data_IF_360645476519
#
_entry.id   IF_360645476519
#
_cell.length_a   1.000
_cell.length_b   1.000
_cell.length_c   1.000
_cell.angle_alpha   90.00
_cell.angle_beta   90.00
_cell.angle_gamma   90.00
#
_symmetry.space_group_name_H-M   'P 1'
#
loop_
_entity.id
_entity.type
_entity.pdbx_description
1 polymer ?
#
# COMPACT_ATOMS: atom_id res chain seq x y z
N UNK A 1 -3.81 -24.44 -17.86
CA UNK A 1 -3.55 -23.52 -17.14
C UNK A 1 -3.08 -22.55 -17.37
N UNK A 2 -3.80 -21.29 -16.23
CA UNK A 2 -3.58 -19.95 -16.43
C UNK A 2 -2.09 -19.75 -16.98
N UNK A 3 -1.35 -18.87 -17.60
CA UNK A 3 -0.24 -18.59 -17.65
C UNK A 3 0.21 -18.04 -16.07
N UNK A 4 1.71 -18.27 -15.43
CA UNK A 4 1.79 -17.70 -14.26
C UNK A 4 2.96 -16.75 -14.64
N UNK A 5 1.91 -15.38 -13.15
CA UNK A 5 3.38 -14.19 -13.16
C UNK A 5 4.51 -15.01 -13.21
N UNK A 6 5.54 -13.77 -13.98
CA UNK A 6 6.39 -13.69 -13.87
C UNK A 6 7.34 -13.87 -12.64
N UNK A 7 8.16 -14.26 -12.89
CA UNK A 7 9.19 -14.26 -11.48
C UNK A 7 10.74 -13.94 -12.22
N UNK A 8 10.99 -12.66 -11.64
CA UNK A 8 11.95 -11.81 -12.16
C UNK A 8 13.50 -12.47 -11.04
N UNK A 9 14.27 -12.89 -12.01
CA UNK A 9 15.82 -13.30 -11.89
C UNK A 9 16.39 -12.03 -11.61
N UNK A 10 16.17 -11.51 -10.16
CA UNK A 10 17.41 -10.05 -9.73
C UNK A 10 19.29 -10.53 -10.27
N UNK A 11 19.69 -10.43 -10.55
CA UNK A 11 21.21 -10.54 -10.87
C UNK A 11 21.83 -10.21 -9.44
N UNK A 12 23.08 -10.96 -9.70
CA UNK A 12 23.84 -11.10 -7.95
C UNK A 12 24.60 -9.39 -7.83
N UNK A 13 25.09 -8.81 -8.66
CA UNK A 13 25.39 -7.76 -9.19
C UNK A 13 24.86 -6.65 -9.52
N UNK A 14 23.54 -6.86 -9.30
CA UNK A 14 22.74 -5.89 -9.81
C UNK A 14 22.46 -4.35 -8.70
N UNK A 15 22.81 -4.75 -7.65
CA UNK A 15 23.06 -3.94 -6.73
C UNK A 15 23.59 -2.64 -6.65
N UNK A 16 22.83 -1.25 -6.87
CA UNK A 16 23.36 -0.28 -7.55
C UNK A 16 23.29 0.70 -6.10
N UNK A 17 22.36 0.95 -5.44
CA UNK A 17 21.82 1.48 -4.06
C UNK A 17 21.37 0.93 -3.29
N UNK A 18 21.47 1.12 -1.53
CA UNK A 18 20.70 0.56 -0.46
C UNK A 18 19.78 1.46 -0.46
N UNK A 19 18.38 0.96 -0.22
CA UNK A 19 17.03 1.73 0.19
C UNK A 19 17.41 2.21 1.75
N UNK A 20 17.28 3.18 2.07
CA UNK A 20 18.02 3.33 3.99
C UNK A 20 16.00 3.41 4.78
N UNK A 21 14.88 3.48 3.85
CA UNK A 21 13.98 3.36 4.00
C UNK A 21 12.99 1.87 5.02
N UNK A 22 12.24 1.72 5.79
CA UNK A 22 12.16 0.95 6.28
C UNK A 22 12.71 -0.03 6.89
N UNK A 23 12.21 -1.34 6.86
CA UNK A 23 12.79 -2.45 7.75
C UNK A 23 13.39 -3.83 6.93
N UNK A 24 13.51 -3.94 6.27
CA UNK A 24 13.83 -5.36 5.15
C UNK A 24 14.78 -4.93 4.45
N UNK A 25 15.64 -5.73 3.86
CA UNK A 25 16.77 -5.69 2.84
C UNK A 25 16.12 -4.93 1.33
N UNK A 26 16.76 -4.17 0.73
CA UNK A 26 16.19 -4.03 0.01
C UNK A 26 17.03 -2.38 -0.97
N UNK A 27 16.99 -2.98 -2.59
CA UNK A 27 18.30 -2.07 -2.79
C UNK A 27 17.58 -1.92 -4.72
N UNK A 28 18.49 -0.79 -5.14
CA UNK A 28 17.99 0.10 -6.31
C UNK A 28 18.95 -0.81 -7.04
N UNK A 29 18.10 -0.99 -8.11
CA UNK A 29 19.30 -1.42 -9.57
C UNK A 29 18.24 -1.38 -10.85
N UNK A 30 18.99 -1.07 -12.04
CA UNK A 30 18.18 -1.25 -13.67
C UNK A 30 17.76 -2.53 -14.02
N UNK A 31 16.71 -2.81 -14.15
CA UNK A 31 16.28 -3.88 -14.84
C UNK A 31 16.44 -3.54 -16.45
N UNK A 32 16.66 -4.50 -17.60
CA UNK A 32 16.93 -4.53 -18.45
C UNK A 32 15.10 -3.87 -19.03
N UNK A 33 13.88 -3.98 -18.72
CA UNK A 33 12.76 -4.08 -19.54
C UNK A 33 12.14 -3.21 -18.59
N UNK A 34 12.31 -3.01 -17.46
CA UNK A 34 11.36 -2.23 -16.19
C UNK A 34 12.07 -0.84 -15.83
N UNK A 35 13.14 -0.81 -16.41
CA UNK A 35 14.42 0.32 -15.60
C UNK A 35 14.93 0.47 -14.43
N UNK A 36 14.71 1.98 -14.04
CA UNK A 36 15.17 1.57 -12.21
C UNK A 36 13.63 0.92 -10.93
N UNK A 37 14.42 0.20 -10.82
CA UNK A 37 13.68 -1.01 -9.86
C UNK A 37 14.01 -1.17 -8.26
N UNK A 38 13.30 -0.92 -7.57
CA UNK A 38 13.48 -1.41 -5.85
C UNK A 38 13.08 -2.94 -6.00
N UNK A 39 14.08 -3.87 -5.74
CA UNK A 39 14.24 -5.13 -5.22
C UNK A 39 13.36 -4.67 -3.24
N UNK A 40 12.93 -5.23 -2.98
CA UNK A 40 12.45 -5.76 -2.34
C UNK A 40 12.78 -7.47 -1.23
N UNK A 41 13.52 -7.40 -0.47
CA UNK A 41 13.59 -9.28 0.33
C UNK A 41 11.97 -9.38 0.90
N UNK A 42 12.04 -10.40 0.84
CA UNK A 42 10.83 -11.15 1.90
C UNK A 42 11.38 -11.80 3.02
N UNK A 43 10.94 -12.05 3.89
CA UNK A 43 11.08 -12.38 5.41
C UNK A 43 10.60 -13.73 5.21
N UNK A 44 11.93 -14.71 5.51
CA UNK A 44 11.39 -16.46 5.13
C UNK A 44 10.31 -16.53 6.33
N UNK A 45 9.85 -17.54 5.80
CA UNK A 45 8.60 -18.08 5.91
C UNK A 45 7.01 -17.24 6.65
N UNK A 46 7.07 -16.04 5.91
CA UNK A 46 6.43 -15.02 5.21
C UNK A 46 5.54 -15.06 3.76
N UNK A 47 4.44 -15.05 3.87
CA UNK A 47 3.65 -14.66 2.53
C UNK A 47 4.31 -13.06 1.64
N UNK A 48 4.85 -12.41 2.17
CA UNK A 48 5.27 -10.83 1.79
C UNK A 48 5.08 -10.38 0.50
N UNK A 49 6.17 -11.58 -0.42
CA UNK A 49 6.14 -10.95 -1.74
C UNK A 49 4.35 -11.86 -2.52
N UNK A 50 4.16 -12.75 -2.04
CA UNK A 50 2.62 -13.12 -2.77
C UNK A 50 1.56 -12.28 -2.17
N UNK A 51 1.47 -11.61 -1.35
CA UNK A 51 0.46 -10.84 -0.62
C UNK A 51 0.90 -9.58 -1.16
N UNK A 52 1.49 -8.85 -1.48
CA UNK A 52 2.51 -7.78 -2.06
C UNK A 52 1.85 -7.67 -3.64
N UNK A 53 1.92 -8.91 -4.60
CA UNK A 53 1.71 -8.85 -5.48
C UNK A 53 0.02 -9.17 -5.88
N UNK A 54 -0.40 -9.61 -5.53
CA UNK A 54 -1.69 -9.64 -5.51
C UNK A 54 -3.00 -8.52 -5.02
N UNK A 55 -2.14 -7.87 -3.90
CA UNK A 55 -2.72 -6.50 -3.22
C UNK A 55 -2.55 -5.66 -5.03
N UNK A 56 -1.45 -5.47 -5.39
CA UNK A 56 -1.50 -4.91 -6.15
C UNK A 56 -2.36 -5.35 -7.64
N UNK A 57 -2.24 -6.80 -7.58
CA UNK A 57 -3.43 -7.11 -8.89
C UNK A 57 -4.52 -6.55 -8.26
N UNK A 58 -5.12 -6.19 -7.05
CA UNK A 58 -6.70 -6.41 -6.31
C UNK A 58 -6.55 -4.61 -7.06
N UNK A 59 -6.00 -3.59 -6.51
CA UNK A 59 -6.11 -2.38 -6.67
C UNK A 59 -6.04 -2.28 -8.05
N UNK A 60 -5.52 -2.94 -9.20
CA UNK A 60 -5.79 -2.89 -10.80
C UNK A 60 -6.75 -3.34 -10.96
N UNK A 61 -7.39 -3.98 -10.48
CA UNK A 61 -9.01 -4.71 -10.12
C UNK A 61 -10.13 -3.31 -9.90
N UNK A 62 -9.83 -2.39 -8.94
CA UNK A 62 -10.13 -1.54 -8.60
C UNK A 62 -10.52 -0.59 -9.85
N UNK A 63 -9.11 -0.65 -10.36
CA UNK A 63 -8.79 0.49 -11.09
C UNK A 63 -8.56 1.97 -10.28
N UNK A 64 -7.53 1.10 -9.31
CA UNK A 64 -6.31 1.65 -8.42
C UNK A 64 -5.45 2.48 -8.83
N UNK A 65 -4.67 3.43 -8.77
CA UNK A 65 -3.49 4.05 -9.30
C UNK A 65 -2.48 3.25 -8.23
N UNK A 66 -1.60 2.47 -8.56
CA UNK A 66 -0.47 1.67 -7.61
C UNK A 66 0.66 1.03 -8.40
N UNK A 67 1.61 0.71 -7.79
CA UNK A 67 2.89 0.65 -7.82
C UNK A 67 2.91 -0.45 -8.41
N UNK A 68 3.53 -0.51 -9.73
CA UNK A 68 3.30 -1.78 -10.14
C UNK A 68 4.52 -2.98 -9.49
N UNK A 69 4.15 -4.17 -9.27
CA UNK A 69 4.83 -5.23 -8.37
C UNK A 69 4.80 -6.65 -9.19
N UNK A 70 6.34 -7.00 -9.26
CA UNK A 70 6.32 -8.47 -10.15
C UNK A 70 7.31 -9.33 -8.38
N UNK A 71 6.87 -10.41 -8.97
CA UNK A 71 7.62 -11.50 -8.19
C UNK A 71 9.18 -11.45 -8.56
N UNK A 72 10.18 -11.95 -7.75
CA UNK A 72 11.25 -11.85 -7.83
C UNK A 72 11.91 -13.05 -6.96
N UNK A 73 13.32 -13.79 -7.82
CA UNK A 73 13.91 -14.31 -6.65
C UNK A 73 15.39 -13.64 -6.56
N UNK A 74 16.17 -13.24 -5.89
CA UNK A 74 17.95 -13.04 -5.52
C UNK A 74 18.44 -13.89 -4.59
N UNK A 75 19.75 -14.61 -4.74
CA UNK A 75 20.31 -15.34 -4.18
C UNK A 75 19.70 -16.33 -3.74
N UNK A 76 18.28 -16.83 -4.35
CA UNK A 76 17.41 -18.18 -4.16
C UNK A 76 16.46 -17.46 -3.13
N UNK A 77 16.28 -16.46 -2.42
CA UNK A 77 15.96 -15.23 -1.65
C UNK A 77 14.09 -14.82 -2.59
N UNK A 78 12.83 -15.49 -2.28
CA UNK A 78 12.29 -14.34 -2.26
C UNK A 78 11.84 -13.47 -1.85
N UNK A 79 11.54 -12.17 -3.23
CA UNK A 79 10.94 -10.71 -3.04
C UNK A 79 10.05 -10.37 -4.13
N UNK A 80 10.45 -8.99 -4.45
CA UNK A 80 9.25 -8.64 -5.35
C UNK A 80 10.42 -7.42 -5.70
N UNK A 81 9.97 -6.89 -7.39
CA UNK A 81 10.36 -5.77 -7.91
C UNK A 81 9.73 -4.91 -8.18
N UNK A 82 9.96 -3.75 -7.98
CA UNK A 82 8.68 -2.51 -8.13
C UNK A 82 9.50 -1.78 -9.18
N UNK A 83 9.28 -1.50 -10.34
CA UNK A 83 9.60 -0.28 -11.17
C UNK A 83 9.60 0.80 -10.64
N UNK A 84 10.18 2.09 -10.32
CA UNK A 84 10.40 3.54 -9.96
C UNK A 84 8.60 4.10 -10.33
N UNK A 85 7.62 4.37 -9.65
CA UNK A 85 6.78 5.62 -10.27
C UNK A 85 6.89 6.78 -10.04
N UNK A 86 8.16 6.94 -9.60
CA UNK A 86 8.53 8.43 -9.05
C UNK A 86 9.00 8.89 -10.46
N UNK A 87 9.07 10.09 -11.46
CA UNK A 87 9.24 10.10 -12.64
C UNK A 87 10.83 11.22 -12.34
N UNK A 88 11.53 10.88 -13.56
CA UNK A 88 12.88 11.50 -13.59
C UNK A 88 12.71 13.25 -12.98
N UNK A 89 13.57 12.94 -11.95
CA UNK A 89 14.04 14.90 -11.66
C UNK A 89 12.60 14.99 -10.57
N UNK A 90 11.83 14.11 -10.63
CA UNK A 90 10.62 14.20 -9.47
C UNK A 90 11.26 13.56 -7.57
N UNK A 91 10.39 14.26 -7.02
CA UNK A 91 10.71 13.92 -5.81
C UNK A 91 9.63 13.26 -4.66
N UNK A 92 9.84 11.63 -4.07
CA UNK A 92 9.13 10.95 -3.41
C UNK A 92 8.92 12.15 -2.16
N UNK A 93 8.16 12.54 -1.57
CA UNK A 93 8.40 13.37 -0.23
C UNK A 93 6.86 12.36 0.75
N UNK A 94 7.40 11.93 1.88
CA UNK A 94 6.35 10.89 2.55
C UNK A 94 5.91 11.92 3.49
N UNK A 95 4.75 10.66 3.93
CA UNK A 95 3.85 11.51 4.87
C UNK A 95 3.99 12.28 6.11
N UNK A 96 5.41 11.30 6.47
CA UNK A 96 6.19 11.62 7.81
C UNK A 96 6.86 13.02 7.75
N UNK A 97 7.28 13.58 6.43
CA UNK A 97 8.04 14.64 6.19
C UNK A 97 6.83 15.34 5.75
N UNK A 98 6.02 15.66 4.93
CA UNK A 98 5.21 16.14 4.95
C UNK A 98 4.34 17.02 6.10
N UNK A 99 3.96 15.91 6.98
CA UNK A 99 3.34 16.18 8.07
C UNK A 99 3.89 16.98 9.14
N UNK A 100 5.07 16.43 9.43
CA UNK A 100 6.57 17.01 10.02
C UNK A 100 6.42 18.70 9.38
N UNK A 101 6.56 18.81 8.30
CA UNK A 101 6.60 20.44 7.62
C UNK A 101 5.05 21.03 8.11
N UNK A 102 3.90 20.52 8.18
CA UNK A 102 2.66 21.22 8.13
C UNK A 102 2.03 21.17 9.45
N UNK A 103 2.48 20.31 10.14
CA UNK A 103 1.33 20.13 11.54
C UNK A 103 2.11 20.52 12.40
N UNK A 104 1.84 21.82 13.57
CA UNK A 104 2.67 21.97 14.59
C UNK A 104 2.49 20.90 15.87
N UNK A 105 4.17 20.95 16.33
CA UNK A 105 4.78 19.13 17.12
C UNK A 105 4.05 18.23 16.87
N UNK A 106 4.32 17.92 15.15
CA UNK A 106 4.28 16.52 15.19
C UNK A 106 5.63 15.76 15.11
N UNK A 107 5.80 14.75 15.48
CA UNK A 107 6.95 14.59 16.05
C UNK A 107 7.99 14.03 14.82
N UNK A 108 8.67 14.59 14.68
CA UNK A 108 10.35 14.16 14.04
C UNK A 108 10.91 13.45 14.22
N UNK A 109 11.26 12.31 13.39
CA UNK A 109 12.27 11.11 13.24
C UNK A 109 13.46 11.51 14.71
N UNK A 110 13.70 11.18 15.58
CA UNK A 110 14.52 11.63 16.57
C UNK A 110 15.93 10.69 16.39
N UNK A 111 17.02 10.80 16.32
CA UNK A 111 18.35 9.91 15.91
C UNK A 111 18.17 9.06 17.05
N UNK A 112 17.78 7.50 16.68
CA UNK A 112 17.62 6.71 18.04
C UNK A 112 16.38 6.13 18.35
N UNK A 113 15.51 7.06 17.84
CA UNK A 113 14.03 6.45 18.57
C UNK A 113 13.43 5.59 17.34
N UNK A 114 12.96 4.60 17.52
CA UNK A 114 11.96 3.59 16.30
C UNK A 114 10.58 4.05 16.18
N UNK A 115 10.52 5.39 16.55
CA UNK A 115 9.27 6.14 16.34
C UNK A 115 8.43 6.39 15.07
N UNK A 116 9.12 5.45 14.65
CA UNK A 116 8.67 5.57 12.68
C UNK A 116 6.95 4.26 13.02
N UNK A 117 7.12 4.21 13.75
CA UNK A 117 5.41 2.96 14.42
C UNK A 117 5.05 3.94 14.95
N UNK A 118 3.39 3.19 15.19
CA UNK A 118 2.59 4.01 16.15
C UNK A 118 2.81 5.69 16.58
N UNK A 119 2.85 6.40 15.81
CA UNK A 119 3.08 7.60 15.97
C UNK A 119 1.46 8.30 15.96
N UNK A 120 0.84 8.63 17.48
CA UNK A 120 -0.73 8.61 17.46
C UNK A 120 -1.03 9.99 17.23
N UNK A 121 -0.21 11.13 16.34
CA UNK A 121 -0.55 11.78 16.10
C UNK A 121 -0.72 12.25 14.44
N UNK A 122 -0.26 10.94 14.01
CA UNK A 122 -0.54 10.09 12.30
C UNK A 122 -2.69 9.80 12.89
N UNK A 123 -2.98 10.90 12.49
CA UNK A 123 -4.66 10.74 12.63
C UNK A 123 -4.79 11.11 11.51
N UNK A 124 -6.32 10.16 10.83
CA UNK A 124 -6.97 10.29 9.63
C UNK A 124 -7.17 11.68 9.15
N UNK A 125 -8.03 12.36 10.65
CA UNK A 125 -8.27 13.50 9.99
C UNK A 125 -7.25 14.90 9.93
N UNK A 126 -6.28 14.47 10.50
CA UNK A 126 -4.78 15.46 9.68
C UNK A 126 -4.22 14.79 8.24
N UNK A 127 -4.33 13.77 8.14
CA UNK A 127 -3.87 13.28 6.65
C UNK A 127 -5.04 14.07 5.74
N UNK A 128 -6.35 13.76 5.68
CA UNK A 128 -7.12 14.06 4.57
C UNK A 128 -7.32 15.42 4.69
N UNK A 129 -7.36 16.32 5.93
CA UNK A 129 -6.84 17.94 6.15
C UNK A 129 -5.74 18.28 4.99
N UNK A 130 -4.63 17.83 5.28
CA UNK A 130 -3.60 18.17 3.95
C UNK A 130 -3.80 17.82 2.66
N UNK A 131 -4.38 16.91 2.54
CA UNK A 131 -5.18 16.02 1.06
C UNK A 131 -5.97 17.43 0.88
N UNK A 132 -6.99 17.71 1.76
CA UNK A 132 -8.05 18.69 1.18
C UNK A 132 -7.80 19.79 1.26
N UNK A 133 -6.36 20.42 1.10
CA UNK A 133 -5.47 21.67 1.10
C UNK A 133 -6.11 22.52 -0.64
N UNK A 134 -6.27 21.28 -1.83
CA UNK A 134 -6.52 21.93 -2.72
C UNK A 134 -4.83 21.92 -3.67
N UNK A 135 -4.05 21.50 -2.71
CA UNK A 135 -2.71 22.10 -3.31
C UNK A 135 -2.18 20.59 -4.10
N UNK A 136 -2.70 19.49 -3.59
CA UNK A 136 -2.23 18.41 -3.73
C UNK A 136 -3.68 17.68 -4.82
N UNK A 137 -2.46 17.63 -6.34
CA UNK A 137 -3.22 16.65 -7.35
C UNK A 137 -3.57 14.79 -7.24
N UNK A 138 -5.08 14.37 -7.45
CA UNK A 138 -4.79 13.28 -7.80
C UNK A 138 -3.52 12.45 -8.74
N UNK A 139 -3.27 11.09 -8.78
CA UNK A 139 -2.20 11.01 -9.35
C UNK A 139 -1.76 11.24 -10.59
N UNK A 140 -0.37 11.92 -11.21
CA UNK A 140 -0.61 12.08 -12.89
C UNK A 140 -0.30 10.94 -13.24
N UNK A 141 -0.81 11.59 -14.59
CA UNK A 141 -1.20 10.78 -15.58
C UNK A 141 -2.30 9.45 -15.87
N UNK A 142 -3.05 9.38 -14.69
CA UNK A 142 -3.81 8.29 -14.29
C UNK A 142 -5.37 8.94 -14.40
N UNK A 143 -6.76 8.21 -14.84
CA UNK A 143 -7.59 8.67 -15.10
C UNK A 143 -8.33 8.25 -14.39
N UNK A 144 -9.17 9.65 -13.17
CA UNK A 144 -10.17 9.76 -12.65
C UNK A 144 -11.23 9.18 -12.98
N UNK A 145 -11.98 7.87 -11.99
CA UNK A 145 -13.23 7.21 -12.45
C UNK A 145 -14.32 8.17 -12.09
N UNK A 146 -15.69 7.43 -12.71
CA UNK A 146 -16.63 8.71 -12.24
C UNK A 146 -16.95 8.47 -10.81
N UNK A 147 -17.31 9.67 -10.56
CA UNK A 147 -17.06 10.19 -8.84
C UNK A 147 -16.19 10.04 -7.41
N UNK A 148 -15.32 10.43 -8.21
CA UNK A 148 -13.64 10.52 -7.71
C UNK A 148 -13.33 12.02 -8.73
N UNK A 149 -12.89 13.13 -7.52
CA UNK A 149 -13.05 14.46 -8.37
C UNK A 149 -11.58 15.01 -7.98
N UNK A 150 -10.80 14.45 -6.52
CA UNK A 150 -9.50 14.95 -6.20
C UNK A 150 -8.91 14.25 -5.54
N UNK A 151 -7.64 14.52 -4.84
CA UNK A 151 -6.64 13.38 -3.95
C UNK A 151 -7.84 12.76 -2.54
N UNK A 152 -8.05 13.65 -1.89
CA UNK A 152 -8.93 12.68 -0.98
C UNK A 152 -10.13 11.76 -1.28
N UNK A 153 -10.84 12.20 -2.21
CA UNK A 153 -11.28 10.76 -3.03
C UNK A 153 -10.50 10.02 -3.49
N UNK A 154 -9.64 10.27 -3.83
CA UNK A 154 -8.54 8.94 -4.46
C UNK A 154 -8.00 7.70 -3.18
N UNK A 155 -7.87 9.11 -2.14
CA UNK A 155 -7.04 8.55 -0.85
C UNK A 155 -8.28 7.10 -0.22
N UNK A 156 -9.50 7.90 -0.56
CA UNK A 156 -10.70 6.87 -0.03
C UNK A 156 -10.42 5.61 -0.40
N UNK A 157 -10.54 5.71 -1.91
CA UNK A 157 -9.97 4.13 -2.38
C UNK A 157 -8.57 3.76 -1.50
N UNK A 158 -8.13 4.16 -1.17
CA UNK A 158 -6.68 3.23 -0.87
C UNK A 158 -6.86 3.00 0.41
N UNK A 159 -8.00 3.35 1.63
CA UNK A 159 -8.51 2.90 2.60
C UNK A 159 -9.39 1.66 2.29
N UNK A 160 -10.28 2.03 1.39
CA UNK A 160 -11.26 0.78 0.76
C UNK A 160 -10.07 -0.39 0.94
N UNK A 161 -9.47 0.19 -0.14
CA UNK A 161 -8.66 -1.45 -0.49
C UNK A 161 -7.84 -1.49 0.75
N UNK A 162 -7.44 -0.82 1.75
CA UNK A 162 -6.51 -1.28 3.32
C UNK A 162 -7.73 -2.30 3.84
N UNK A 163 -8.99 -1.41 3.57
CA UNK A 163 -10.24 -2.72 4.32
C UNK A 163 -10.41 -4.25 3.57
N UNK A 164 -10.37 -3.78 2.75
CA UNK A 164 -10.33 -4.98 1.82
C UNK A 164 -9.72 -6.06 2.28
N UNK A 165 -8.68 -6.00 1.91
CA UNK A 165 -7.35 -6.60 1.98
C UNK A 165 -6.61 -6.69 3.30
N UNK A 166 -7.17 -6.21 4.43
CA UNK A 166 -6.61 -5.95 5.66
C UNK A 166 -5.60 -5.78 5.61
N UNK A 167 -4.93 -4.64 5.34
CA UNK A 167 -3.68 -3.79 5.30
C UNK A 167 -3.20 -3.45 6.58
N UNK A 168 -2.68 -3.73 7.67
CA UNK A 168 -2.58 -3.31 8.89
C UNK A 168 -1.46 -1.73 9.07
N UNK A 169 -0.70 -1.39 7.53
CA UNK A 169 0.97 -0.95 7.78
C UNK A 169 0.56 0.49 7.13
N UNK A 170 -0.53 0.83 6.84
CA UNK A 170 -1.03 2.30 6.44
C UNK A 170 -0.17 3.55 7.20
N UNK A 171 1.05 3.35 7.77
CA UNK A 171 1.75 4.68 8.37
C UNK A 171 2.43 5.55 7.42
N UNK A 172 2.69 6.19 7.95
CA UNK A 172 2.97 7.94 7.36
C UNK A 172 4.29 7.68 6.66
N UNK A 173 5.18 6.53 6.20
CA UNK A 173 5.80 6.52 5.28
C UNK A 173 5.04 5.64 3.97
N UNK A 174 3.85 5.11 4.49
CA UNK A 174 3.49 4.29 3.23
C UNK A 174 2.58 4.89 2.72
N UNK A 175 2.60 6.28 2.31
CA UNK A 175 1.56 7.24 1.41
C UNK A 175 2.79 8.37 1.07
N UNK A 176 2.95 9.01 0.21
CA UNK A 176 3.39 9.81 -0.04
C UNK A 176 3.06 10.99 -1.25
N UNK A 177 3.10 11.76 -1.63
CA UNK A 177 3.13 12.84 -2.39
C UNK A 177 4.49 12.55 -3.30
N UNK A 178 3.70 13.04 -4.86
CA UNK A 178 5.44 13.28 -5.89
C UNK A 178 5.10 14.64 -5.93
N UNK A 179 6.13 15.59 -5.72
CA UNK A 179 7.08 17.12 -6.28
C UNK A 179 7.55 17.10 -7.57
N UNK A 180 6.89 17.36 -8.16
CA UNK A 180 7.21 17.93 -9.83
C UNK A 180 7.62 19.68 -9.84
N UNK A 181 9.05 19.48 -10.47
CA UNK A 181 9.39 21.32 -11.05
C UNK A 181 8.63 21.29 -11.78
N UNK A 182 7.83 22.37 -12.07
CA UNK A 182 7.35 22.95 -12.94
C UNK A 182 8.12 24.38 -12.91
N UNK A 183 8.84 24.49 -14.64
CA UNK A 183 9.39 25.51 -14.80
C UNK A 183 8.18 26.06 -15.88
N UNK A 184 7.63 27.39 -14.96
CA UNK A 184 6.78 28.05 -15.67
C UNK A 184 6.95 29.49 -16.05
N UNK A 185 7.66 30.18 -14.87
CA UNK A 185 7.87 31.38 -14.56
C UNK A 185 9.18 31.68 -14.15
N UNK A 186 9.77 33.01 -13.85
CA UNK A 186 11.32 32.77 -13.33
C UNK A 186 11.09 32.81 -11.46
N UNK A 187 9.46 32.16 -11.08
CA UNK A 187 9.37 31.69 -10.01
C UNK A 187 9.28 30.03 -9.62
N UNK A 188 10.22 29.14 -9.87
CA UNK A 188 9.81 27.83 -9.84
C UNK A 188 8.94 27.58 -8.76
N UNK A 189 7.24 27.25 -9.60
CA UNK A 189 6.22 26.62 -8.81
C UNK A 189 6.25 25.20 -9.28
N UNK A 190 6.21 24.72 -7.70
CA UNK A 190 6.01 23.18 -7.71
C UNK A 190 4.29 22.71 -7.85
N UNK A 191 4.22 21.51 -8.48
CA UNK A 191 2.99 20.72 -8.52
C UNK A 191 3.53 19.40 -7.68
N UNK A 192 2.36 19.19 -6.63
CA UNK A 192 2.32 18.11 -6.14
C UNK A 192 1.09 16.98 -6.08
N UNK A 193 1.46 15.91 -6.80
CA UNK A 193 0.51 14.91 -6.95
C UNK A 193 0.76 14.25 -5.48
N UNK A 194 -0.74 13.18 -5.15
CA UNK A 194 -0.58 12.08 -4.76
C UNK A 194 -0.08 10.96 -5.37
N UNK A 195 1.03 10.19 -4.64
CA UNK A 195 1.32 9.20 -5.40
C UNK A 195 0.73 8.14 -5.67
N UNK A 196 1.06 6.92 -6.31
CA UNK A 196 -0.15 5.55 -6.60
C UNK A 196 0.31 5.36 -5.13
N UNK A 197 -1.17 4.02 -4.79
CA UNK A 197 -0.55 2.82 -3.63
C UNK A 197 0.34 2.30 -3.88
N UNK A 198 1.06 2.06 -2.56
CA UNK A 198 2.27 1.31 -2.59
C UNK A 198 2.54 0.49 -0.97
N UNK A 199 3.67 -0.71 -0.58
CA UNK A 199 3.92 -1.03 0.17
C UNK A 199 2.43 -1.83 0.97
N UNK A 200 1.90 -3.09 0.68
CA UNK A 200 1.16 -3.67 1.03
C UNK A 200 0.92 -4.34 1.62
N UNK A 201 2.54 -5.23 2.02
CA UNK A 201 2.96 -6.54 2.25
C UNK A 201 2.37 -6.85 3.48
N UNK A 202 1.99 -5.99 4.22
CA UNK A 202 1.38 -6.27 5.22
C UNK A 202 -0.27 -6.50 5.82
N UNK A 203 -0.46 -7.68 4.28
CA UNK A 203 -1.94 -7.93 3.78
C UNK A 203 -2.40 -9.07 3.78
N UNK A 204 -3.42 -9.47 3.88
CA UNK A 204 -4.21 -11.07 3.25
C UNK A 204 -3.94 -12.30 4.07
N UNK A 205 -3.32 -11.98 5.25
CA UNK A 205 -2.77 -12.76 6.16
C UNK A 205 -1.80 -13.57 6.36
N UNK A 206 -0.68 -13.00 5.31
CA UNK A 206 0.41 -13.52 5.30
C UNK A 206 1.57 -13.77 6.06
N UNK A 207 1.38 -13.76 7.50
CA UNK A 207 2.01 -14.14 8.41
C UNK A 207 1.41 -15.72 9.05
N UNK A 208 -0.09 -15.95 9.15
CA UNK A 208 -0.81 -17.08 9.36
C UNK A 208 -0.25 -18.04 8.49
N UNK A 209 -0.40 -19.63 9.96
CA UNK A 209 0.49 -20.42 9.11
C UNK A 209 -0.40 -21.18 8.86
N UNK A 210 -0.57 -22.15 7.61
CA UNK A 210 -1.28 -22.79 7.19
C UNK A 210 -2.44 -23.84 7.92
N UNK A 211 -1.60 -24.29 9.14
CA UNK A 211 -2.28 -24.31 10.18
C UNK A 211 -3.61 -23.99 10.96
N UNK A 212 -3.19 -22.35 11.21
CA UNK A 212 -3.82 -21.67 12.04
C UNK A 212 -5.34 -21.37 10.66
N UNK A 213 -4.99 -20.91 9.37
CA UNK A 213 -5.26 -21.11 8.70
C UNK A 213 -6.96 -21.51 7.97
N UNK A 214 -6.45 -22.60 7.85
CA UNK A 214 -7.17 -24.21 8.07
C UNK A 214 -8.25 -24.05 9.65
N UNK A 215 -8.34 -23.43 10.74
CA UNK A 215 -8.82 -23.78 12.09
C UNK A 215 -9.76 -22.50 11.95
N UNK A 216 -9.36 -21.18 11.23
CA UNK A 216 -10.05 -19.87 10.89
C UNK A 216 -11.22 -20.46 9.86
N UNK A 217 -10.55 -21.39 8.70
CA UNK A 217 -12.10 -21.52 7.90
C UNK A 217 -12.97 -22.30 8.26
N UNK A 218 -12.46 -23.26 9.28
CA UNK A 218 -14.03 -24.64 9.89
C UNK A 218 -14.07 -24.19 11.23
N UNK A 219 -13.69 -23.00 11.62
CA UNK A 219 -14.12 -22.99 13.31
C UNK A 219 -15.12 -22.89 13.57
N UNK A 220 -16.03 -23.01 14.46
CA UNK A 220 -16.99 -22.33 15.05
C UNK A 220 -17.29 -20.98 16.20
N UNK A 221 -15.84 -20.90 16.53
CA UNK A 221 -15.77 -20.08 17.61
C UNK A 221 -15.63 -18.41 16.53
N UNK A 222 -16.93 -17.81 16.27
CA UNK A 222 -17.23 -16.56 15.87
C UNK A 222 -15.62 -15.72 16.18
N UNK A 223 -14.90 -15.55 17.44
CA UNK A 223 -13.53 -14.39 18.02
C UNK A 223 -12.50 -15.07 17.00
N UNK A 224 -12.74 -16.44 16.51
CA UNK A 224 -11.11 -16.90 15.80
C UNK A 224 -11.76 -16.84 14.29
N UNK A 225 -12.80 -16.75 14.03
CA UNK A 225 -12.82 -16.74 12.50
C UNK A 225 -12.33 -15.53 11.26
N UNK A 226 -12.61 -15.71 9.80
CA UNK A 226 -11.89 -15.08 8.81
C UNK A 226 -12.55 -13.36 9.54
N UNK A 227 -13.72 -13.71 9.35
CA UNK A 227 -14.80 -12.35 9.62
C UNK A 227 -13.75 -11.45 11.08
N UNK A 228 -13.55 -12.76 12.17
CA UNK A 228 -12.94 -11.70 13.18
C UNK A 228 -11.64 -11.29 12.78
N UNK A 229 -10.35 -11.48 12.24
CA UNK A 229 -9.50 -11.41 11.93
C UNK A 229 -9.48 -10.14 11.30
N UNK A 230 -10.91 -10.03 10.04
CA UNK A 230 -10.68 -8.55 9.48
C UNK A 230 -11.11 -7.42 10.38
N UNK A 231 -12.41 -8.16 10.88
CA UNK A 231 -12.79 -6.80 12.08
C UNK A 231 -12.03 -6.39 13.01
N UNK A 232 -10.61 -7.28 13.26
CA UNK A 232 -9.81 -6.89 14.35
C UNK A 232 -8.48 -6.11 13.61
N UNK A 233 -8.44 -6.21 12.43
CA UNK A 233 -7.18 -5.92 11.56
C UNK A 233 -7.44 -4.16 12.03
N UNK A 234 -6.12 -3.72 12.45
CA UNK A 234 -5.79 -2.49 13.41
C UNK A 234 -5.06 -1.89 12.04
N UNK A 235 -5.43 -0.65 11.66
CA UNK A 235 -4.55 0.59 10.82
C UNK A 235 -3.77 0.71 11.47
N UNK A 236 -2.70 1.96 10.88
CA UNK A 236 -1.93 2.68 11.63
C UNK A 236 -2.57 4.35 11.82
N UNK A 237 -3.48 4.72 11.24
CA UNK A 237 -4.79 5.96 12.07
C UNK A 237 -5.20 5.70 13.18
N UNK A 238 -4.62 6.95 13.78
CA UNK A 238 -6.26 7.20 15.14
C UNK A 238 -6.87 8.22 14.72
N UNK A 239 -7.95 8.20 15.35
CA UNK A 239 -8.72 9.15 15.57
C UNK A 239 -8.52 10.37 15.96
N UNK A 240 -8.10 10.06 17.50
CA UNK A 240 -7.26 11.56 17.86
C UNK A 240 -5.75 11.73 18.88
N UNK A 241 -5.15 12.43 18.32
CA UNK A 241 -3.49 12.37 19.06
C UNK A 241 -3.70 12.59 20.12
N UNK A 242 -2.48 11.22 20.86
CA UNK A 242 -2.58 10.65 21.94
C UNK A 242 -3.58 9.50 22.44
N UNK A 243 -3.98 9.05 21.25
CA UNK A 243 -5.04 7.55 21.49
C UNK A 243 -4.49 6.55 21.75
N UNK A 244 -4.67 5.76 22.56
CA UNK A 244 -3.85 4.25 23.05
C UNK A 244 -3.80 3.51 21.96
N UNK A 245 -5.27 3.41 20.75
CA UNK A 245 -5.39 2.29 19.62
C UNK A 245 -5.41 3.19 18.54
N UNK A 246 -4.82 2.48 17.54
CA UNK A 246 -5.36 2.98 16.21
C UNK A 246 -6.85 2.49 16.03
N UNK A 247 -7.50 2.97 14.86
CA UNK A 247 -8.72 2.72 14.17
C UNK A 247 -8.26 1.23 13.75
N UNK A 248 -9.43 0.57 13.69
CA UNK A 248 -8.92 -0.36 12.72
C UNK A 248 -9.55 -0.45 11.21
N UNK A 249 -9.14 -0.95 10.01
CA UNK A 249 -8.82 -0.74 8.25
C UNK A 249 -10.29 -0.13 8.58
N UNK A 250 -11.60 -1.05 8.74
CA UNK A 250 -13.09 -0.99 8.48
C UNK A 250 -13.39 0.48 8.71
N UNK A 251 -12.95 0.86 10.37
CA UNK A 251 -13.26 2.15 10.79
C UNK A 251 -12.76 3.06 10.20
N UNK A 252 -11.04 3.19 9.57
CA UNK A 252 -10.68 4.24 8.96
C UNK A 252 -10.99 4.45 7.97
N UNK A 253 -11.43 3.51 7.07
CA UNK A 253 -12.61 3.87 5.75
C UNK A 253 -13.85 4.43 6.20
N UNK A 254 -14.66 3.79 7.14
CA UNK A 254 -15.72 4.39 7.50
C UNK A 254 -15.82 5.81 7.61
N UNK A 255 -14.77 6.14 8.53
CA UNK A 255 -14.40 7.74 9.02
C UNK A 255 -14.22 8.77 7.67
N UNK A 256 -13.31 8.11 6.93
CA UNK A 256 -12.65 8.64 5.75
C UNK A 256 -13.98 8.70 4.52
N UNK A 257 -15.17 8.02 4.58
CA UNK A 257 -16.37 7.81 3.72
C UNK A 257 -17.38 8.58 4.56
N UNK A 258 -17.47 9.46 5.65
CA UNK A 258 -18.17 10.42 6.35
C UNK A 258 -17.59 11.21 5.55
N UNK A 259 -16.60 11.87 5.49
CA UNK A 259 -16.02 12.82 4.40
C UNK A 259 -15.97 12.91 3.06
N UNK A 260 -16.01 11.99 2.30
CA UNK A 260 -15.94 12.10 1.42
C UNK A 260 -17.26 11.26 1.10
N UNK A 261 -18.26 11.01 1.18
CA UNK A 261 -19.41 9.81 0.58
C UNK A 261 -19.44 9.73 -0.67
N UNK A 262 -19.31 10.72 -1.54
CA UNK A 262 -19.92 10.40 -3.25
C UNK A 262 -18.60 9.27 -3.50
N UNK A 263 -17.30 9.76 -3.00
CA UNK A 263 -16.41 8.80 -3.78
C UNK A 263 -16.62 7.57 -2.77
N UNK A 264 -16.28 7.19 -1.85
CA UNK A 264 -17.06 6.20 -1.24
C UNK A 264 -18.27 5.04 -1.47
N UNK A 265 -18.69 5.71 -2.11
CA UNK A 265 -19.75 5.31 -2.76
C UNK A 265 -19.75 4.79 -4.33
N UNK A 266 -18.75 5.44 -4.51
CA UNK A 266 -18.13 5.16 -6.47
C UNK A 266 -16.94 3.64 -6.12
N UNK A 267 -16.14 3.83 -5.10
CA UNK A 267 -15.40 2.73 -4.94
C UNK A 267 -16.35 1.51 -4.39
N UNK A 268 -16.78 1.24 -3.39
CA UNK A 268 -18.04 0.40 -2.81
C UNK A 268 -18.76 -0.43 -4.22
N UNK A 269 -19.62 0.38 -5.36
CA UNK A 269 -19.53 0.05 -6.22
C UNK A 269 -19.00 -0.52 -7.28
N UNK A 270 -17.66 -0.13 -7.07
CA UNK A 270 -16.13 -0.71 -8.09
C UNK A 270 -16.18 -1.99 -7.33
N UNK A 271 -15.88 -2.25 -5.94
CA UNK A 271 -15.97 -3.24 -5.14
C UNK A 271 -17.60 -4.13 -5.83
N UNK A 272 -18.37 -4.11 -5.75
CA UNK A 272 -19.28 -4.90 -5.68
C UNK A 272 -19.23 -5.48 -6.93
N UNK A 273 -19.18 -4.93 -8.23
CA UNK A 273 -19.02 -4.90 -9.43
C UNK A 273 -18.13 -6.05 -9.82
N UNK A 274 -17.07 -5.95 -8.97
CA UNK A 274 -15.96 -7.57 -8.96
C UNK A 274 -16.17 -8.84 -9.13
N UNK A 275 -16.30 -9.41 -10.29
CA UNK A 275 -16.83 -10.93 -10.34
C UNK A 275 -15.60 -11.54 -9.34
N UNK A 276 -16.02 -13.02 -8.47
CA UNK A 276 -15.36 -13.62 -7.44
C UNK A 276 -14.08 -14.38 -8.43
N UNK A 277 -14.33 -14.98 -10.15
CA UNK A 277 -13.66 -15.08 -10.86
C UNK A 277 -12.76 -14.81 -11.11
N UNK A 278 -12.71 -13.13 -11.31
CA UNK A 278 -11.73 -12.23 -11.75
C UNK A 278 -10.65 -12.41 -10.30
N UNK A 279 -10.84 -12.01 -9.39
CA UNK A 279 -10.22 -12.41 -7.94
C UNK A 279 -9.66 -13.55 -7.72
N UNK A 280 -9.94 -14.78 -8.18
CA UNK A 280 -9.58 -15.69 -8.01
C UNK A 280 -8.72 -16.23 -8.77
N UNK A 281 -8.88 -15.75 -10.48
CA UNK A 281 -7.59 -15.73 -11.63
C UNK A 281 -6.56 -14.93 -10.77
N UNK A 282 -6.56 -13.95 -10.25
CA UNK A 282 -5.35 -13.71 -9.77
C UNK A 282 -4.35 -14.12 -9.01
N UNK A 283 -5.17 -15.42 -7.67
CA UNK A 283 -4.41 -16.10 -6.90
C UNK A 283 -3.84 -17.63 -8.19
N UNK A 284 -4.82 -17.84 -9.32
CA UNK A 284 -4.68 -18.84 -10.15
C UNK A 284 -3.01 -18.71 -10.78
N UNK A 285 -2.71 -17.55 -11.20
CA UNK A 285 -1.45 -16.77 -11.86
C UNK A 285 -1.07 -16.70 -10.78
N UNK A 286 -0.26 -16.93 -9.69
CA UNK A 286 0.63 -16.89 -8.54
C UNK A 286 1.28 -18.53 -9.14
N UNK A 287 2.70 -18.43 -9.04
CA UNK A 287 3.65 -19.70 -8.79
C UNK A 287 3.52 -20.36 -8.14
N UNK A 288 3.52 -22.06 -8.10
CA UNK A 288 2.79 -23.03 -7.34
C UNK A 288 3.44 -22.75 -5.84
N UNK A 289 5.05 -22.65 -5.96
CA UNK A 289 5.57 -22.39 -4.79
C UNK A 289 5.33 -21.15 -3.85
N UNK A 290 4.61 -19.87 -4.52
CA UNK A 290 4.67 -19.07 -3.48
C UNK A 290 3.62 -19.17 -2.24
N UNK A 291 2.47 -19.88 -2.55
CA UNK A 291 1.50 -19.73 -1.61
C UNK A 291 0.87 -21.21 -1.75
N UNK A 292 0.52 -21.70 -0.18
CA UNK A 292 0.31 -23.11 -0.31
C UNK A 292 -1.93 -22.68 -0.85
N UNK A 293 -2.00 -24.13 -0.44
CA UNK A 293 -3.61 -24.41 -1.07
C UNK A 293 -4.21 -23.54 -0.48
N UNK A 294 -3.78 -24.08 1.25
CA UNK A 294 -4.92 -23.53 2.52
C UNK A 294 -4.33 -21.69 2.77
N UNK A 295 -3.15 -21.19 2.06
CA UNK A 295 -3.67 -19.87 2.05
C UNK A 295 -4.16 -19.16 0.90
N UNK A 296 -4.60 -19.98 -0.50
CA UNK A 296 -5.89 -19.64 -1.42
C UNK A 296 -7.19 -19.99 -0.86
N UNK A 297 -7.67 -20.95 -0.16
CA UNK A 297 -8.81 -21.07 0.39
C UNK A 297 -9.15 -20.01 1.31
#
# INVERSE_FOLDING_TARGET
MPNKFNVIRVPDDAGEATEVMGSKPKFWYYGVTLGRCLYKQSRPGTGEDWAEKVAAELAELLSLPHATVELATWRDTRGTVSPSFVPRDDALIHGNEILLAVVPGYPGSRPGSRNFYRVREHTLEVVLSVLATGLVLPPRGWTLPNGVTNAVDVFVGYLLLDAWIGNTDRHHENWAFIGHLVELTPTETYESYLAPTYDHASSLGRNEPDARRRQRLTTKDAAFSVKAYVEKATSAFYTKAGDERPLTTLDAFAEAARRASGAARAWLARLADLEAEAIQSIFDHLPDDRISEAGVA
#
